data_IF_840173647811
#
_entry.id   IF_840173647811
#
_cell.length_a   1.000
_cell.length_b   1.000
_cell.length_c   1.000
_cell.angle_alpha   90.00
_cell.angle_beta   90.00
_cell.angle_gamma   90.00
#
_symmetry.space_group_name_H-M   'P 1'
#
loop_
_entity.id
_entity.type
_entity.pdbx_description
1 polymer ?
#
# COMPACT_ATOMS: atom_id res chain seq x y z
N UNK A 1 7.41 -15.18 -19.33
CA UNK A 1 7.24 -16.05 -18.62
C UNK A 1 7.18 -15.25 -17.92
N UNK A 2 5.96 -15.39 -17.14
CA UNK A 2 6.22 -15.17 -15.46
C UNK A 2 5.06 -14.26 -14.98
N UNK A 3 3.67 -14.99 -14.77
CA UNK A 3 3.04 -14.46 -13.91
C UNK A 3 2.74 -14.56 -12.60
N UNK A 4 2.44 -13.24 -12.08
CA UNK A 4 2.73 -13.58 -10.75
C UNK A 4 1.04 -13.43 -10.24
N UNK A 5 0.44 -14.20 -9.61
CA UNK A 5 -0.98 -13.92 -9.09
C UNK A 5 -0.78 -13.37 -7.94
N UNK A 6 -1.43 -13.00 -7.09
CA UNK A 6 -1.48 -12.32 -5.86
C UNK A 6 -3.08 -13.20 -5.29
N UNK A 7 -3.69 -13.63 -4.69
CA UNK A 7 -4.89 -14.26 -4.46
C UNK A 7 -5.39 -13.66 -2.90
N UNK A 8 -6.44 -12.90 -3.04
CA UNK A 8 -6.69 -12.31 -1.91
C UNK A 8 -6.88 -13.98 -0.89
N UNK A 9 -7.01 -14.01 0.69
CA UNK A 9 -7.61 -13.97 1.61
C UNK A 9 -7.86 -13.35 3.06
N UNK A 10 -9.06 -13.13 2.34
CA UNK A 10 -9.97 -12.78 3.84
C UNK A 10 -10.26 -14.36 4.72
N UNK A 11 -9.85 -13.63 5.91
CA UNK A 11 -9.74 -14.54 7.13
C UNK A 11 -11.09 -13.58 8.00
N UNK A 12 -12.23 -14.33 7.96
CA UNK A 12 -12.90 -13.56 9.13
C UNK A 12 -13.06 -14.74 9.87
N UNK A 13 -12.85 -14.18 11.57
CA UNK A 13 -12.72 -14.53 12.22
C UNK A 13 -13.65 -14.93 13.28
N UNK A 14 -14.69 -16.14 12.75
CA UNK A 14 -15.60 -16.41 13.91
C UNK A 14 -15.01 -16.86 15.16
N UNK A 15 -15.65 -16.02 16.33
CA UNK A 15 -15.11 -16.29 17.75
C UNK A 15 -16.28 -17.52 18.04
N UNK A 16 -15.90 -18.58 18.02
CA UNK A 16 -16.85 -19.64 18.97
C UNK A 16 -17.31 -19.51 20.43
N UNK A 17 -18.07 -19.78 20.27
CA UNK A 17 -19.06 -19.54 21.95
C UNK A 17 -18.41 -20.08 23.32
N UNK A 18 -17.55 -20.11 24.45
CA UNK A 18 -17.46 -20.95 25.84
C UNK A 18 -19.10 -21.10 26.23
N UNK A 19 -19.56 -22.06 26.47
CA UNK A 19 -20.81 -22.69 27.05
C UNK A 19 -19.99 -23.84 27.82
N UNK A 20 -19.70 -23.45 28.93
CA UNK A 20 -18.86 -24.76 29.88
C UNK A 20 -20.11 -25.27 30.67
N UNK A 21 -20.67 -26.75 30.36
CA UNK A 21 -21.90 -27.27 30.94
C UNK A 21 -21.34 -27.38 32.38
N UNK A 22 -22.61 -27.39 32.83
CA UNK A 22 -22.87 -27.51 34.63
C UNK A 22 -23.99 -28.68 34.28
N UNK A 23 -23.07 -29.89 35.37
CA UNK A 23 -22.95 -31.12 35.09
C UNK A 23 -24.54 -31.39 36.02
N UNK A 24 -25.58 -32.28 35.72
CA UNK A 24 -26.65 -32.49 36.00
C UNK A 24 -26.66 -33.44 37.29
N UNK A 25 -27.44 -33.19 38.44
CA UNK A 25 -27.53 -33.88 39.56
C UNK A 25 -28.13 -35.60 39.48
N UNK A 26 -26.94 -36.20 40.40
CA UNK A 26 -27.31 -37.75 40.11
C UNK A 26 -28.66 -38.24 40.75
N UNK A 27 -29.42 -39.30 40.75
CA UNK A 27 -31.07 -39.51 41.33
C UNK A 27 -30.34 -40.81 42.44
N UNK A 28 -30.81 -40.36 43.36
CA UNK A 28 -30.44 -41.08 44.53
C UNK A 28 -31.94 -42.31 44.63
N UNK A 29 -31.37 -43.56 45.05
CA UNK A 29 -32.22 -44.60 44.94
C UNK A 29 -33.84 -44.77 45.77
N UNK A 30 -34.28 -45.54 45.92
CA UNK A 30 -35.33 -45.36 46.78
C UNK A 30 -35.29 -46.67 47.93
N UNK A 31 -35.52 -46.57 49.00
CA UNK A 31 -35.91 -47.29 49.93
C UNK A 31 -37.38 -47.32 50.50
N UNK A 32 -38.10 -47.90 50.31
CA UNK A 32 -39.49 -48.15 51.02
C UNK A 32 -39.04 -48.61 52.76
N UNK A 33 -40.00 -48.17 53.52
CA UNK A 33 -40.42 -49.14 54.80
C UNK A 33 -41.35 -48.32 55.32
N UNK A 34 -42.60 -49.29 55.97
CA UNK A 34 -43.91 -49.18 56.43
C UNK A 34 -44.17 -48.11 57.56
N UNK A 35 -45.16 -47.66 57.46
CA UNK A 35 -45.63 -47.30 58.44
C UNK A 35 -45.95 -48.14 59.84
N UNK A 36 -45.85 -47.63 61.28
CA UNK A 36 -46.94 -46.90 62.14
C UNK A 36 -46.75 -45.54 63.56
N UNK A 37 -47.74 -45.20 63.41
CA UNK A 37 -48.03 -44.10 64.04
C UNK A 37 -46.91 -42.88 64.92
N UNK A 38 -47.62 -42.09 65.40
CA UNK A 38 -46.99 -41.05 65.94
C UNK A 38 -46.13 -39.97 65.95
N UNK A 39 -46.51 -38.77 65.83
CA UNK A 39 -45.47 -37.34 66.01
C UNK A 39 -45.81 -36.75 64.70
N UNK A 40 -45.63 -35.92 64.12
CA UNK A 40 -45.22 -34.88 63.27
C UNK A 40 -44.29 -34.07 64.14
N UNK A 41 -43.20 -34.58 64.19
CA UNK A 41 -42.15 -33.21 64.87
C UNK A 41 -42.00 -32.26 63.00
N UNK A 42 -42.81 -31.51 62.78
CA UNK A 42 -42.49 -30.54 61.60
C UNK A 42 -40.91 -29.64 62.30
N UNK A 43 -39.71 -30.31 61.79
CA UNK A 43 -38.82 -29.40 61.53
C UNK A 43 -37.82 -29.88 60.46
N UNK A 44 -38.90 -28.95 59.39
CA UNK A 44 -37.99 -28.19 58.22
C UNK A 44 -37.01 -27.20 58.66
N UNK A 45 -35.92 -26.60 59.00
CA UNK A 45 -36.00 -25.75 59.38
C UNK A 45 -36.22 -24.69 58.26
N UNK A 46 -37.37 -24.31 58.50
CA UNK A 46 -38.31 -23.35 57.92
C UNK A 46 -36.66 -21.80 57.92
N UNK A 47 -36.54 -21.50 56.83
CA UNK A 47 -35.72 -20.26 57.42
C UNK A 47 -36.78 -19.29 57.22
N UNK A 48 -36.42 -18.64 58.64
CA UNK A 48 -37.77 -17.32 59.36
C UNK A 48 -37.55 -16.81 58.15
N UNK A 49 -38.68 -16.32 58.47
CA UNK A 49 -39.51 -15.08 57.20
C UNK A 49 -38.10 -13.91 57.68
N UNK A 50 -37.59 -13.59 58.79
CA UNK A 50 -36.39 -12.75 59.13
C UNK A 50 -35.10 -13.12 58.11
N UNK A 51 -34.73 -14.63 58.48
CA UNK A 51 -33.45 -14.58 57.75
C UNK A 51 -33.91 -14.57 56.06
N UNK A 52 -34.61 -14.90 55.23
CA UNK A 52 -35.31 -14.73 54.16
C UNK A 52 -35.18 -13.01 53.75
N UNK A 53 -35.80 -12.51 54.58
CA UNK A 53 -35.70 -10.74 54.20
C UNK A 53 -34.44 -10.22 54.62
N UNK A 54 -33.51 -10.90 55.19
CA UNK A 54 -32.34 -10.05 55.45
C UNK A 54 -31.10 -10.93 54.11
N UNK A 55 -31.42 -12.00 53.67
CA UNK A 55 -30.87 -12.36 52.48
C UNK A 55 -31.46 -11.64 51.39
N UNK A 56 -32.41 -11.33 51.12
CA UNK A 56 -32.96 -10.10 50.06
C UNK A 56 -32.38 -9.22 50.14
N UNK A 57 -32.70 -8.05 51.42
CA UNK A 57 -31.87 -7.22 51.69
C UNK A 57 -30.38 -7.02 51.30
N UNK A 58 -30.03 -8.24 51.79
CA UNK A 58 -27.59 -8.14 51.51
C UNK A 58 -27.63 -8.78 50.48
N UNK A 59 -28.81 -9.62 49.31
CA UNK A 59 -28.49 -9.64 48.20
C UNK A 59 -29.14 -8.07 47.34
N UNK A 60 -29.49 -7.44 47.74
CA UNK A 60 -30.36 -5.78 47.52
C UNK A 60 -28.80 -4.68 47.66
N UNK A 61 -28.23 -4.93 48.45
CA UNK A 61 -27.24 -3.94 48.52
C UNK A 61 -26.13 -4.16 47.78
N UNK A 62 -25.82 -5.66 47.37
CA UNK A 62 -24.64 -6.56 46.98
C UNK A 62 -24.98 -5.66 45.78
N UNK A 63 -25.87 -6.09 45.00
CA UNK A 63 -26.56 -5.61 43.78
C UNK A 63 -26.52 -4.16 43.11
N UNK A 64 -26.70 -3.10 44.62
CA UNK A 64 -26.35 -1.45 44.40
C UNK A 64 -24.84 -1.20 44.79
N UNK A 65 -24.20 -1.98 44.64
CA UNK A 65 -23.02 -1.82 44.92
C UNK A 65 -22.07 -2.35 43.32
N UNK A 66 -22.38 -3.46 42.81
CA UNK A 66 -21.94 -3.77 41.88
C UNK A 66 -23.09 -2.84 40.39
N UNK A 67 -23.69 -2.46 40.93
CA UNK A 67 -24.56 -1.74 39.63
C UNK A 67 -23.83 0.22 39.47
N UNK A 68 -22.90 0.45 41.20
CA UNK A 68 -22.69 1.31 41.48
C UNK A 68 -21.54 1.55 40.53
N UNK A 69 -20.25 0.44 41.12
CA UNK A 69 -19.06 -0.08 40.40
C UNK A 69 -19.13 0.03 38.92
N UNK A 70 -20.21 -0.56 37.99
CA UNK A 70 -20.33 -0.80 36.86
C UNK A 70 -20.67 0.71 36.18
N UNK A 71 -21.57 1.61 36.54
CA UNK A 71 -21.95 2.65 36.50
C UNK A 71 -20.52 3.23 36.28
N UNK A 72 -19.46 3.67 37.78
CA UNK A 72 -18.39 4.31 37.26
C UNK A 72 -17.70 3.80 36.00
N UNK A 73 -17.53 2.53 35.87
CA UNK A 73 -16.68 2.18 35.17
C UNK A 73 -17.15 2.09 33.45
N UNK A 74 -18.48 2.36 33.44
CA UNK A 74 -19.05 2.68 32.45
C UNK A 74 -18.25 4.41 31.93
N UNK A 75 -18.85 5.10 33.13
CA UNK A 75 -17.98 6.80 32.55
C UNK A 75 -16.59 6.49 32.63
N UNK A 76 -15.62 5.85 32.83
CA UNK A 76 -14.45 5.78 32.92
C UNK A 76 -13.86 5.31 31.68
N UNK A 77 -14.52 4.60 30.71
CA UNK A 77 -14.19 3.71 29.61
C UNK A 77 -15.19 4.88 29.01
N UNK A 78 -15.89 5.69 29.25
CA UNK A 78 -16.24 6.67 28.30
C UNK A 78 -15.35 7.92 28.16
N UNK A 79 -15.08 8.40 29.46
CA UNK A 79 -13.89 9.19 29.43
C UNK A 79 -12.39 8.92 28.33
N UNK A 80 -12.40 7.36 28.43
CA UNK A 80 -11.22 7.39 27.60
C UNK A 80 -11.60 6.94 26.01
N UNK A 81 -12.63 6.62 25.67
CA UNK A 81 -12.54 6.49 24.26
C UNK A 81 -12.98 7.60 24.10
N UNK A 82 -13.35 8.67 24.28
CA UNK A 82 -13.52 9.99 23.96
C UNK A 82 -12.01 10.76 23.82
N UNK A 83 -10.75 10.44 24.84
CA UNK A 83 -9.23 10.47 24.33
C UNK A 83 -9.08 9.82 23.42
N UNK A 84 -8.97 8.75 22.86
CA UNK A 84 -9.13 7.92 21.53
C UNK A 84 -9.51 8.65 20.84
N UNK A 85 -10.85 8.66 20.61
CA UNK A 85 -11.24 9.26 19.53
C UNK A 85 -10.43 10.68 18.97
N UNK A 86 -10.60 11.81 19.87
CA UNK A 86 -9.57 13.18 19.81
C UNK A 86 -8.04 12.35 18.91
N UNK A 87 -7.73 11.57 19.52
CA UNK A 87 -6.41 11.46 19.19
C UNK A 87 -5.97 10.96 17.82
N UNK A 88 -6.81 10.04 17.32
CA UNK A 88 -7.21 9.13 15.99
C UNK A 88 -7.40 10.41 14.80
N UNK A 89 -8.52 11.10 15.50
CA UNK A 89 -9.20 12.12 14.51
C UNK A 89 -7.62 12.74 14.30
N UNK A 90 -6.92 13.57 15.53
CA UNK A 90 -5.97 14.66 15.06
C UNK A 90 -4.80 13.88 14.24
N UNK A 91 -4.37 13.13 14.73
CA UNK A 91 -3.38 12.39 13.40
C UNK A 91 -4.16 11.65 12.41
N UNK A 92 -5.23 11.81 11.47
CA UNK A 92 -6.16 11.61 10.62
C UNK A 92 -5.85 13.16 9.91
N UNK A 93 -6.17 14.48 10.65
CA UNK A 93 -6.23 15.44 10.05
C UNK A 93 -4.51 15.65 9.52
N UNK A 94 -3.54 15.19 10.38
CA UNK A 94 -2.08 15.30 9.90
C UNK A 94 -1.86 14.51 9.00
N UNK A 95 -2.13 13.27 8.73
CA UNK A 95 -1.87 12.79 7.87
C UNK A 95 -2.48 12.89 6.48
N UNK A 96 -3.87 13.57 6.24
CA UNK A 96 -4.19 14.24 4.91
C UNK A 96 -3.71 14.83 4.86
N UNK A 97 -3.43 15.98 5.55
CA UNK A 97 -2.67 17.28 4.86
C UNK A 97 -1.14 17.03 4.28
N UNK A 98 -0.12 15.97 5.60
CA UNK A 98 1.07 15.63 4.27
C UNK A 98 0.51 14.90 3.03
N UNK A 99 -0.51 13.92 3.10
CA UNK A 99 -0.49 13.26 1.82
C UNK A 99 -1.00 14.39 0.69
N UNK A 100 -2.30 15.46 1.08
CA UNK A 100 -2.43 16.35 0.27
C UNK A 100 -0.94 16.90 -0.25
N UNK A 101 0.06 17.79 0.46
CA UNK A 101 1.06 18.68 0.29
C UNK A 101 2.32 17.40 -0.61
N UNK A 102 2.55 16.35 -0.06
CA UNK A 102 3.12 15.53 -1.24
C UNK A 102 2.77 15.05 -2.67
N UNK A 103 1.66 15.14 -2.58
CA UNK A 103 0.50 14.65 -3.93
C UNK A 103 0.98 15.74 -4.90
N UNK A 104 0.72 17.20 -4.35
CA UNK A 104 1.16 18.52 -4.74
C UNK A 104 2.34 18.54 -5.35
N UNK A 105 3.51 18.27 -4.72
CA UNK A 105 4.67 17.81 -5.12
C UNK A 105 4.92 17.01 -5.87
N UNK A 106 4.48 15.81 -5.75
CA UNK A 106 4.65 15.09 -7.40
C UNK A 106 4.11 15.75 -8.30
N UNK A 107 2.80 16.10 -8.26
CA UNK A 107 2.53 16.73 -9.21
C UNK A 107 3.25 17.95 -9.79
N UNK A 108 4.13 18.90 -9.55
CA UNK A 108 4.89 19.72 -9.28
C UNK A 108 6.05 19.46 -9.95
N UNK A 109 6.42 18.22 -9.71
CA UNK A 109 7.72 17.34 -10.37
C UNK A 109 7.31 17.45 -11.30
N UNK A 110 6.55 16.43 -11.70
CA UNK A 110 5.56 15.38 -13.04
C UNK A 110 6.04 16.34 -14.07
N UNK A 111 5.40 17.70 -13.84
CA UNK A 111 5.07 18.80 -14.81
C UNK A 111 6.42 19.23 -14.94
N UNK A 112 7.18 19.25 -13.89
CA UNK A 112 8.90 19.99 -14.45
C UNK A 112 9.59 18.98 -15.16
N UNK A 113 9.31 18.27 -14.93
CA UNK A 113 10.54 16.88 -15.76
C UNK A 113 9.58 16.40 -17.00
N UNK A 114 8.24 17.04 -17.72
CA UNK A 114 7.63 17.03 -18.83
C UNK A 114 8.16 18.06 -19.55
N UNK A 115 7.93 19.22 -19.06
CA UNK A 115 9.10 20.22 -19.77
C UNK A 115 10.34 20.11 -19.40
N UNK A 116 10.53 19.58 -18.78
CA UNK A 116 12.58 19.15 -19.53
C UNK A 116 12.72 18.94 -20.22
N UNK A 117 11.98 17.33 -20.70
CA UNK A 117 11.89 16.51 -21.08
C UNK A 117 11.38 17.45 -22.79
N UNK A 118 10.07 17.96 -22.81
CA UNK A 118 10.16 18.67 -24.37
C UNK A 118 11.36 19.65 -24.55
N UNK A 119 11.57 20.55 -23.51
CA UNK A 119 13.64 21.00 -24.07
C UNK A 119 14.35 20.56 -24.55
N UNK A 120 14.69 19.26 -23.97
CA UNK A 120 15.53 17.86 -24.33
C UNK A 120 15.71 17.65 -25.42
N UNK A 121 14.40 17.21 -25.95
CA UNK A 121 14.01 16.24 -27.37
C UNK A 121 14.28 17.82 -28.41
N UNK A 122 13.99 19.21 -27.88
CA UNK A 122 14.08 20.16 -28.95
C UNK A 122 15.56 20.59 -29.27
N UNK A 123 15.95 20.61 -27.73
CA UNK A 123 17.51 21.10 -27.93
C UNK A 123 18.98 19.97 -28.70
N UNK A 124 18.24 18.54 -28.73
CA UNK A 124 18.63 17.20 -29.22
C UNK A 124 18.44 17.38 -30.95
N UNK A 125 17.31 17.29 -31.03
CA UNK A 125 16.86 17.53 -32.31
C UNK A 125 17.27 18.72 -33.28
N UNK A 126 17.60 20.09 -32.41
CA UNK A 126 18.50 21.24 -33.25
C UNK A 126 20.10 20.80 -33.19
N UNK A 127 20.52 20.03 -32.47
CA UNK A 127 22.01 19.56 -32.09
C UNK A 127 22.03 18.66 -33.52
N UNK A 128 21.01 18.14 -33.78
CA UNK A 128 21.11 17.09 -34.90
C UNK A 128 20.94 17.56 -36.39
N UNK A 129 20.19 18.39 -36.31
CA UNK A 129 19.56 19.26 -37.52
C UNK A 129 20.37 19.05 -38.42
N UNK A 130 21.45 19.46 -38.34
CA UNK A 130 22.84 20.17 -38.96
C UNK A 130 23.91 18.69 -39.16
N UNK A 131 23.90 17.49 -38.26
CA UNK A 131 24.38 16.57 -38.64
C UNK A 131 23.58 15.20 -39.76
N UNK A 132 24.56 15.40 -40.63
CA UNK A 132 24.41 13.97 -41.43
C UNK A 132 25.38 12.74 -41.58
N UNK A 133 24.47 11.44 -41.50
CA UNK A 133 25.01 10.41 -42.09
C UNK A 133 25.47 10.04 -42.97
N UNK A 134 26.46 9.38 -43.52
CA UNK A 134 26.88 8.96 -45.03
C UNK A 134 26.96 7.68 -45.00
N UNK A 135 26.89 6.91 -45.57
CA UNK A 135 26.77 5.30 -45.11
C UNK A 135 26.82 4.43 -46.99
N UNK A 136 27.72 3.54 -46.73
CA UNK A 136 28.16 3.22 -47.80
C UNK A 136 29.78 3.39 -48.47
N UNK A 137 30.48 4.32 -47.69
CA UNK A 137 31.81 4.60 -48.05
C UNK A 137 32.46 2.89 -47.58
N UNK A 138 33.76 2.98 -48.35
CA UNK A 138 34.68 1.71 -48.27
C UNK A 138 35.52 2.41 -47.23
N UNK A 139 36.01 1.24 -46.14
CA UNK A 139 36.72 2.00 -44.91
C UNK A 139 38.07 2.17 -45.94
N UNK A 140 38.49 2.90 -45.14
CA UNK A 140 40.18 3.78 -44.81
C UNK A 140 40.02 4.65 -46.44
N UNK A 141 38.77 5.42 -47.54
CA UNK A 141 38.87 5.86 -48.84
C UNK A 141 38.62 7.44 -48.01
N UNK A 142 38.28 7.67 -47.12
CA UNK A 142 38.80 9.02 -46.98
C UNK A 142 40.13 9.52 -46.85
N UNK A 143 41.01 8.55 -46.16
CA UNK A 143 42.67 8.67 -45.83
C UNK A 143 43.13 9.43 -44.25
N UNK A 144 43.43 10.71 -44.36
CA UNK A 144 43.72 10.96 -42.97
C UNK A 144 43.81 12.24 -42.62
N UNK A 145 42.27 13.30 -44.07
CA UNK A 145 41.64 13.98 -44.09
C UNK A 145 39.99 14.04 -44.04
N UNK A 146 39.35 13.40 -43.28
CA UNK A 146 38.00 12.95 -43.19
C UNK A 146 36.87 14.29 -43.39
N UNK A 147 37.30 15.27 -43.31
CA UNK A 147 36.35 16.34 -43.60
C UNK A 147 36.63 16.93 -44.87
N UNK A 148 38.08 17.05 -45.22
CA UNK A 148 37.97 17.72 -46.76
C UNK A 148 37.73 16.54 -47.46
N UNK A 149 37.80 15.03 -47.36
CA UNK A 149 36.97 14.23 -48.26
C UNK A 149 35.59 14.23 -48.52
N UNK A 150 34.78 14.03 -47.31
CA UNK A 150 33.30 14.23 -47.00
C UNK A 150 32.87 15.84 -47.68
N UNK A 151 33.77 16.99 -47.61
CA UNK A 151 33.30 17.93 -48.52
C UNK A 151 33.30 18.57 -49.42
N UNK A 152 34.64 17.47 -50.06
CA UNK A 152 34.52 17.48 -51.37
C UNK A 152 33.73 16.45 -52.06
N UNK A 153 33.55 15.50 -52.00
CA UNK A 153 32.47 14.67 -51.74
C UNK A 153 31.26 14.99 -51.98
N UNK A 154 30.62 15.66 -51.01
CA UNK A 154 28.99 16.56 -50.82
C UNK A 154 29.25 17.55 -51.91
N UNK A 155 30.03 18.23 -52.68
CA UNK A 155 30.26 19.26 -53.42
C UNK A 155 30.16 18.18 -54.66
N UNK A 156 30.77 17.47 -54.90
CA UNK A 156 30.33 17.08 -55.82
C UNK A 156 29.30 16.20 -56.64
N UNK A 157 28.91 15.45 -55.71
CA UNK A 157 27.24 14.92 -56.02
C UNK A 157 26.06 15.96 -55.87
N UNK A 158 26.07 17.04 -55.07
CA UNK A 158 25.15 17.73 -54.83
C UNK A 158 25.26 19.64 -55.36
N UNK A 159 26.83 19.19 -56.03
CA UNK A 159 27.05 21.10 -56.82
C UNK A 159 25.68 21.02 -58.17
N UNK A 160 25.60 20.12 -58.70
CA UNK A 160 24.40 20.03 -60.14
C UNK A 160 22.85 20.69 -59.17
N UNK A 161 22.75 20.14 -57.78
CA UNK A 161 21.78 20.57 -57.30
C UNK A 161 21.59 21.69 -56.74
N UNK A 162 22.76 22.57 -57.12
CA UNK A 162 22.18 23.98 -56.16
C UNK A 162 23.08 24.26 -55.03
N UNK A 163 23.96 23.27 -54.51
CA UNK A 163 24.42 23.57 -53.22
C UNK A 163 25.33 24.80 -52.98
N UNK A 164 25.01 25.93 -52.14
CA UNK A 164 25.52 26.74 -51.62
C UNK A 164 27.07 26.70 -51.80
N UNK A 165 27.75 28.02 -52.35
CA UNK A 165 29.28 28.11 -52.80
C UNK A 165 29.99 28.08 -50.99
N UNK A 166 29.41 28.35 -50.30
CA UNK A 166 30.24 28.70 -48.73
C UNK A 166 29.54 27.35 -48.19
N UNK A 167 29.13 26.21 -48.65
CA UNK A 167 28.97 24.91 -47.56
C UNK A 167 30.35 24.74 -47.12
N UNK A 168 30.07 24.33 -45.89
CA UNK A 168 31.89 23.90 -44.62
C UNK A 168 31.31 22.70 -44.20
N UNK A 169 31.97 21.60 -44.54
CA UNK A 169 32.19 20.56 -42.99
C UNK A 169 32.82 21.31 -41.89
N UNK A 170 31.75 21.29 -40.67
CA UNK A 170 32.30 21.70 -39.47
C UNK A 170 33.47 20.59 -38.58
N UNK A 171 32.53 19.51 -39.05
CA UNK A 171 33.50 18.02 -38.13
C UNK A 171 32.71 16.68 -39.19
N UNK A 172 33.78 16.08 -39.40
CA UNK A 172 33.44 14.94 -39.82
C UNK A 172 33.81 13.73 -39.13
N UNK A 173 33.29 12.80 -38.65
CA UNK A 173 34.02 11.63 -38.12
C UNK A 173 33.34 10.34 -38.60
N UNK A 174 34.36 9.12 -38.17
CA UNK A 174 33.63 7.97 -38.00
C UNK A 174 32.56 7.68 -37.01
N UNK A 175 31.51 7.20 -36.84
CA UNK A 175 30.67 6.55 -35.78
C UNK A 175 31.29 5.39 -35.29
N UNK A 176 31.61 5.27 -34.00
CA UNK A 176 32.22 4.77 -33.13
C UNK A 176 31.43 3.60 -33.00
N UNK A 177 30.72 2.93 -33.80
CA UNK A 177 30.26 1.50 -33.92
C UNK A 177 31.30 0.71 -34.49
N UNK A 178 31.28 -0.91 -34.01
CA UNK A 178 31.90 -2.12 -33.96
C UNK A 178 31.80 -2.21 -35.36
N UNK A 179 32.82 -2.09 -36.58
CA UNK A 179 32.86 -2.74 -37.68
C UNK A 179 32.04 -3.92 -38.34
N UNK A 180 30.94 -3.42 -39.32
CA UNK A 180 29.46 -3.75 -39.14
C UNK A 180 30.48 -6.04 -40.04
N UNK A 181 30.35 -7.00 -38.83
CA UNK A 181 30.43 -8.39 -39.14
C UNK A 181 28.91 -8.11 -39.90
N UNK A 182 29.00 -8.42 -41.24
CA UNK A 182 27.56 -9.33 -41.87
C UNK A 182 25.88 -8.87 -41.35
N UNK A 183 25.94 -7.96 -40.65
CA UNK A 183 24.95 -7.77 -40.57
C UNK A 183 24.55 -6.42 -40.31
N UNK A 184 23.99 -5.95 -41.23
CA UNK A 184 23.53 -4.37 -41.12
C UNK A 184 22.38 -4.71 -39.98
N UNK A 185 22.06 -3.84 -38.71
CA UNK A 185 21.24 -3.55 -38.24
C UNK A 185 21.15 -2.13 -38.29
N UNK A 186 19.19 -1.65 -38.49
CA UNK A 186 19.28 -0.31 -38.48
C UNK A 186 19.33 0.10 -37.00
N UNK A 187 20.88 0.44 -36.71
CA UNK A 187 20.90 1.23 -35.21
C UNK A 187 20.48 2.91 -35.24
N UNK A 188 19.18 3.09 -34.86
CA UNK A 188 18.63 4.41 -34.31
C UNK A 188 19.43 4.90 -33.27
N UNK A 189 20.14 5.56 -33.36
CA UNK A 189 21.01 6.49 -32.30
C UNK A 189 21.31 7.95 -32.83
#
# INVERSE_FOLDING_TARGET
MGRHKRTDTSQGNTMEQYTTPVPLPQRLAKSEVSGDDIRVPMNPEELSRAELLAAIQGSRVALGGKIETVAVNVILLLADLRKVSKVVEGSVVELQTEVRALHEQIVQANSTVGQLEAKLEDAEGRSQQNNVRLLGFPEHAEGSAVESFVESWIRDVLQPTGLSKVFVVECAHRALVAPPGLVHRPGLL
#
